data_IF_168284427958
#
_entry.id   IF_168284427958
#
_cell.length_a   1.000
_cell.length_b   1.000
_cell.length_c   1.000
_cell.angle_alpha   90.00
_cell.angle_beta   90.00
_cell.angle_gamma   90.00
#
_symmetry.space_group_name_H-M   'P 1'
#
loop_
_entity.id
_entity.type
_entity.pdbx_description
1 polymer ?
#
# COMPACT_ATOMS: atom_id res chain seq x y z
N UNK A 1 -19.96 -1.03 9.43
CA UNK A 1 -19.50 -1.04 7.76
C UNK A 1 -18.65 -0.28 7.67
N UNK A 2 -17.19 -1.10 6.95
CA UNK A 2 -15.97 -0.64 6.66
C UNK A 2 -15.92 0.39 5.41
N UNK A 3 -16.26 1.76 5.37
CA UNK A 3 -16.55 1.89 4.06
C UNK A 3 -16.42 3.57 3.89
N UNK A 4 -15.87 4.73 3.45
CA UNK A 4 -15.36 6.08 3.90
C UNK A 4 -14.89 6.76 2.83
N UNK A 5 -14.92 8.10 2.56
CA UNK A 5 -14.45 8.99 1.50
C UNK A 5 -13.25 9.41 1.56
N UNK A 6 -13.03 9.34 0.34
CA UNK A 6 -10.97 10.31 0.27
C UNK A 6 -11.32 10.67 -1.48
N UNK A 7 -10.03 11.63 -0.71
CA UNK A 7 -9.97 12.01 -2.33
C UNK A 7 -8.87 10.94 -3.16
N UNK A 8 -9.00 11.03 -4.42
CA UNK A 8 -8.11 9.80 -5.22
C UNK A 8 -7.74 10.70 -6.71
N UNK A 9 -6.77 10.51 -7.03
CA UNK A 9 -6.30 10.84 -8.70
C UNK A 9 -6.80 10.57 -9.61
N UNK A 10 -7.43 11.12 -10.26
CA UNK A 10 -7.88 10.45 -11.39
C UNK A 10 -7.48 10.84 -12.74
N UNK A 11 -6.59 10.87 -13.34
CA UNK A 11 -5.52 11.60 -14.37
C UNK A 11 -5.13 12.76 -13.73
N UNK A 12 -5.39 14.12 -14.44
CA UNK A 12 -5.32 15.13 -13.75
C UNK A 12 -6.38 15.94 -12.46
N UNK A 13 -7.26 15.24 -12.35
CA UNK A 13 -8.69 15.79 -11.69
C UNK A 13 -8.55 14.78 -10.69
N UNK A 14 -8.82 15.76 -9.36
CA UNK A 14 -8.86 15.08 -7.55
C UNK A 14 -10.65 15.06 -7.94
N UNK A 15 -10.69 13.47 -7.82
CA UNK A 15 -12.05 13.07 -7.91
C UNK A 15 -12.68 12.31 -5.84
N UNK A 16 -14.25 12.32 -6.04
CA UNK A 16 -14.26 11.48 -4.72
C UNK A 16 -13.94 10.35 -5.23
N UNK A 17 -13.70 9.44 -4.06
CA UNK A 17 -13.57 8.19 -3.82
C UNK A 17 -14.11 7.29 -3.04
N UNK A 18 -14.69 6.13 -3.08
CA UNK A 18 -15.67 5.39 -2.39
C UNK A 18 -14.71 4.56 -2.15
N UNK A 19 -14.28 4.23 -1.02
CA UNK A 19 -12.79 3.22 -0.36
C UNK A 19 -14.00 2.02 0.29
N UNK A 20 -14.38 0.51 0.12
CA UNK A 20 -15.20 -0.21 0.92
C UNK A 20 -13.63 -1.30 1.33
N UNK A 21 -14.14 -1.67 2.32
CA UNK A 21 -13.33 -3.24 3.26
C UNK A 21 -14.38 -4.15 2.92
N UNK A 22 -14.70 -5.13 2.19
CA UNK A 22 -15.50 -6.05 2.30
C UNK A 22 -14.67 -7.50 3.01
N UNK A 23 -15.50 -7.79 4.05
CA UNK A 23 -15.53 -9.15 4.95
C UNK A 23 -15.11 -10.73 3.95
N UNK A 24 -14.15 -10.74 3.73
CA UNK A 24 -13.89 -12.08 3.18
C UNK A 24 -13.68 -13.22 3.56
N UNK A 25 -12.59 -13.80 3.07
CA UNK A 25 -11.91 -15.24 4.29
C UNK A 25 -10.75 -14.99 3.89
N UNK A 26 -9.88 -14.09 3.59
CA UNK A 26 -8.83 -12.77 3.85
C UNK A 26 -7.74 -13.57 3.37
N UNK A 27 -6.68 -12.83 3.41
CA UNK A 27 -4.97 -13.57 2.66
C UNK A 27 -5.07 -14.46 2.88
N UNK A 28 -4.45 -15.64 1.70
CA UNK A 28 -4.05 -16.59 1.26
C UNK A 28 -2.81 -17.15 2.50
N UNK A 29 -1.70 -15.85 2.53
CA UNK A 29 -0.42 -16.15 2.87
C UNK A 29 -0.42 -16.06 4.33
N UNK A 30 -0.57 -15.26 5.26
CA UNK A 30 -0.98 -15.08 6.21
C UNK A 30 0.48 -15.15 7.45
N UNK A 31 1.74 -14.44 6.65
CA UNK A 31 2.85 -14.95 6.92
C UNK A 31 3.99 -14.29 7.08
N UNK A 32 3.07 -12.70 6.36
CA UNK A 32 4.28 -11.44 6.35
C UNK A 32 4.48 -11.36 8.34
N UNK A 33 5.79 -10.70 8.22
CA UNK A 33 5.69 -10.45 9.58
C UNK A 33 5.73 -8.99 10.13
N UNK A 34 5.39 -8.18 9.11
CA UNK A 34 4.57 -7.18 9.54
C UNK A 34 3.42 -6.69 9.81
N UNK A 35 2.59 -7.85 8.93
CA UNK A 35 1.19 -7.73 8.50
C UNK A 35 -0.10 -8.53 9.56
N UNK A 36 -1.00 -7.43 9.94
CA UNK A 36 -2.21 -8.56 10.67
C UNK A 36 -3.04 -8.08 10.53
N UNK A 37 -3.51 -7.56 8.96
CA UNK A 37 -5.34 -7.12 8.46
C UNK A 37 -5.71 -8.71 7.94
N UNK A 38 -4.97 -10.05 7.72
CA UNK A 38 -5.84 -11.32 7.53
C UNK A 38 -6.25 -11.72 9.15
N UNK A 39 -6.32 -10.88 10.42
CA UNK A 39 -7.36 -10.76 11.74
C UNK A 39 -8.57 -10.26 11.63
N UNK A 40 -9.11 -9.67 10.36
CA UNK A 40 -10.08 -9.14 9.94
C UNK A 40 -11.04 -10.14 8.97
N UNK A 41 -10.34 -11.36 8.95
CA UNK A 41 -10.99 -12.23 7.72
C UNK A 41 -12.32 -12.34 8.59
N UNK A 42 -13.42 -12.78 7.49
CA UNK A 42 -14.37 -13.86 7.84
C UNK A 42 -14.44 -14.70 7.02
N UNK A 43 -14.10 -15.98 7.91
CA UNK A 43 -13.99 -17.43 7.52
C UNK A 43 -15.79 -18.27 6.99
N UNK A 44 -16.61 -17.29 7.36
CA UNK A 44 -17.98 -17.63 6.78
C UNK A 44 -18.71 -16.61 5.98
N UNK A 45 -17.83 -15.67 5.03
CA UNK A 45 -18.24 -14.88 3.68
C UNK A 45 -18.33 -15.61 2.91
N UNK A 46 -19.72 -15.62 2.22
CA UNK A 46 -20.22 -16.50 1.23
C UNK A 46 -20.28 -15.47 0.01
N UNK A 47 -20.37 -15.42 -0.99
CA UNK A 47 -20.80 -14.70 -2.52
C UNK A 47 -22.04 -13.58 -2.27
N UNK A 48 -23.10 -14.53 -1.37
CA UNK A 48 -24.35 -13.81 -1.18
C UNK A 48 -23.98 -12.80 -0.06
N UNK A 49 -23.46 -12.74 0.87
CA UNK A 49 -22.96 -11.97 1.92
C UNK A 49 -21.91 -10.76 1.46
N UNK A 50 -21.69 -10.88 0.67
CA UNK A 50 -20.14 -10.28 0.38
C UNK A 50 -21.06 -9.14 -0.78
N UNK A 51 -21.50 -10.05 -1.45
CA UNK A 51 -22.36 -8.54 -2.68
C UNK A 51 -23.63 -7.78 -1.94
N UNK A 52 -23.97 -8.64 -0.73
CA UNK A 52 -24.56 -7.41 -0.02
C UNK A 52 -24.36 -6.05 0.26
N UNK A 53 -22.91 -6.97 1.49
CA UNK A 53 -21.95 -6.08 2.25
C UNK A 53 -21.60 -4.78 0.80
N UNK A 54 -20.97 -5.26 -0.19
CA UNK A 54 -20.87 -4.02 -1.27
C UNK A 54 -21.86 -3.16 -1.53
N UNK A 55 -22.97 -3.91 -2.01
CA UNK A 55 -24.24 -2.61 -2.49
C UNK A 55 -24.48 -1.74 -1.09
N UNK A 56 -24.83 -2.61 0.38
CA UNK A 56 -24.76 -1.96 1.09
C UNK A 56 -23.69 -0.79 1.61
N UNK A 57 -22.93 -0.94 1.23
CA UNK A 57 -21.17 0.03 1.67
C UNK A 57 -21.05 0.88 0.41
N UNK A 58 -21.81 0.91 -0.98
CA UNK A 58 -21.52 1.26 -2.00
C UNK A 58 -22.81 2.70 -2.11
N UNK A 59 -21.92 3.91 -1.97
CA UNK A 59 -21.86 5.36 -2.60
C UNK A 59 -21.59 5.76 -3.73
N UNK A 60 -22.37 6.48 -4.92
CA UNK A 60 -22.44 6.79 -5.91
C UNK A 60 -20.86 7.91 -5.99
N UNK A 61 -19.78 7.21 -6.97
CA UNK A 61 -18.53 7.87 -7.04
C UNK A 61 -18.02 7.74 -8.40
N UNK A 62 -17.02 8.67 -8.78
CA UNK A 62 -16.37 8.55 -9.91
C UNK A 62 -15.12 7.22 -9.93
N UNK A 63 -14.63 6.97 -8.69
CA UNK A 63 -13.65 6.23 -8.24
C UNK A 63 -14.34 4.87 -7.25
N UNK A 64 -14.29 3.74 -7.16
CA UNK A 64 -14.40 3.00 -6.03
C UNK A 64 -13.17 1.94 -6.05
N UNK A 65 -12.67 1.95 -4.64
CA UNK A 65 -11.82 0.96 -4.25
C UNK A 65 -12.64 -0.07 -3.07
N UNK A 66 -11.86 -1.61 -3.99
CA UNK A 66 -12.38 -2.73 -2.99
C UNK A 66 -11.36 -3.08 -2.53
N UNK A 67 -11.39 -3.21 -0.99
CA UNK A 67 -9.82 -4.31 -0.44
C UNK A 67 -10.63 -4.85 0.40
N UNK A 68 -10.27 -6.24 0.31
CA UNK A 68 -10.40 -7.49 0.80
C UNK A 68 -9.41 -8.04 2.57
N UNK A 69 -8.89 -7.17 2.56
CA UNK A 69 -7.13 -7.32 3.48
C UNK A 69 -6.74 -9.13 3.25
N UNK A 70 -6.99 -8.94 1.92
CA UNK A 70 -6.41 -10.08 0.75
C UNK A 70 -6.08 -10.12 -0.28
N UNK A 71 -6.82 -10.50 -1.29
CA UNK A 71 -6.44 -10.12 -2.54
C UNK A 71 -7.82 -10.49 -3.55
N UNK A 72 -8.55 -9.60 -4.16
CA UNK A 72 -9.65 -9.43 -5.03
C UNK A 72 -10.08 -10.84 -6.00
N UNK A 73 -8.50 -10.95 -6.48
CA UNK A 73 -8.59 -12.59 -7.40
C UNK A 73 -8.64 -13.51 -7.14
N UNK A 74 -8.51 -13.74 -5.20
CA UNK A 74 -8.83 -15.17 -4.76
C UNK A 74 -9.91 -15.79 -5.14
N UNK A 75 -10.19 -16.90 -5.78
CA UNK A 75 -11.83 -17.14 -5.60
C UNK A 75 -12.13 -17.64 -4.45
N UNK A 76 -11.20 -17.61 -3.21
CA UNK A 76 -12.12 -17.94 -2.09
C UNK A 76 -11.89 -16.96 -1.21
N UNK A 77 -11.62 -15.60 -1.71
CA UNK A 77 -12.16 -14.49 -1.16
C UNK A 77 -13.06 -13.83 -1.97
N UNK A 78 -12.88 -13.24 -3.32
CA UNK A 78 -14.16 -13.00 -3.75
C UNK A 78 -14.27 -13.91 -5.37
N UNK A 79 -15.34 -14.65 -5.06
CA UNK A 79 -15.32 -15.71 -6.52
C UNK A 79 -15.84 -15.37 -7.80
N UNK A 80 -15.67 -15.38 -9.09
CA UNK A 80 -15.68 -14.82 -10.34
C UNK A 80 -16.94 -14.62 -10.43
N UNK A 81 -17.92 -14.96 -10.13
CA UNK A 81 -19.69 -14.94 -10.02
C UNK A 81 -19.87 -13.26 -9.25
N UNK A 82 -19.35 -13.12 -8.23
CA UNK A 82 -19.48 -12.12 -7.61
C UNK A 82 -18.25 -10.87 -7.60
N UNK A 83 -17.42 -11.11 -8.67
CA UNK A 83 -16.54 -9.88 -9.01
C UNK A 83 -17.19 -9.43 -10.09
N UNK A 84 -17.68 -10.41 -11.47
CA UNK A 84 -18.60 -10.00 -12.75
C UNK A 84 -19.51 -9.06 -11.94
N UNK A 85 -20.86 -9.62 -11.04
CA UNK A 85 -21.55 -8.52 -10.54
C UNK A 85 -20.87 -7.32 -10.69
N UNK A 86 -19.90 -7.39 -9.31
CA UNK A 86 -19.31 -5.98 -9.48
C UNK A 86 -18.93 -5.24 -10.44
N UNK A 87 -18.35 -5.79 -10.92
CA UNK A 87 -17.86 -4.97 -12.53
C UNK A 87 -19.27 -4.40 -13.05
N UNK A 88 -20.22 -5.10 -13.26
CA UNK A 88 -21.50 -4.77 -14.13
C UNK A 88 -22.27 -3.92 -13.03
N UNK A 89 -22.35 -3.62 -11.82
CA UNK A 89 -23.20 -2.74 -11.09
C UNK A 89 -22.28 -1.65 -11.06
N UNK A 90 -20.85 -1.42 -11.35
CA UNK A 90 -19.96 -0.86 -11.30
C UNK A 90 -20.27 0.13 -12.31
N UNK A 91 -20.18 -0.53 -13.77
CA UNK A 91 -20.01 0.16 -15.01
C UNK A 91 -21.82 0.88 -15.15
N UNK A 92 -22.61 0.32 -14.72
CA UNK A 92 -24.02 1.02 -14.83
C UNK A 92 -24.21 2.12 -14.08
N UNK A 93 -23.38 2.38 -12.63
CA UNK A 93 -23.49 3.39 -11.91
C UNK A 93 -22.39 4.72 -12.78
N UNK A 94 -21.66 4.24 -13.81
CA UNK A 94 -21.02 5.27 -14.24
C UNK A 94 -19.48 5.47 -13.38
N UNK A 95 -19.26 4.53 -13.04
CA UNK A 95 -17.92 4.25 -11.82
C UNK A 95 -16.69 4.24 -13.10
N UNK A 96 -15.42 5.07 -13.36
CA UNK A 96 -15.09 5.69 -13.95
C UNK A 96 -13.47 4.60 -13.65
N UNK A 97 -13.65 4.42 -12.63
CA UNK A 97 -12.47 3.35 -12.12
C UNK A 97 -12.42 2.37 -10.71
N UNK A 98 -12.36 1.13 -11.04
CA UNK A 98 -12.36 0.57 -10.21
C UNK A 98 -10.60 -0.02 -9.92
N UNK A 99 -10.49 0.43 -8.70
CA UNK A 99 -9.12 -0.04 -7.77
C UNK A 99 -9.23 -1.20 -6.84
N UNK A 100 -8.44 -2.62 -7.11
CA UNK A 100 -8.57 -3.55 -6.01
C UNK A 100 -7.01 -4.21 -5.81
N UNK A 101 -7.10 -5.07 -4.93
CA UNK A 101 -5.57 -5.47 -4.82
C UNK A 101 -5.62 -6.72 -4.57
N UNK A 102 -4.75 -7.73 -5.29
CA UNK A 102 -4.42 -8.86 -5.33
C UNK A 102 -2.34 -9.11 -5.26
N UNK A 103 -2.35 -10.33 -5.12
CA UNK A 103 -1.04 -11.38 -5.00
C UNK A 103 -1.01 -11.68 -6.03
N UNK A 104 0.40 -12.07 -6.97
CA UNK A 104 0.85 -11.84 -7.92
C UNK A 104 0.50 -13.61 -8.31
N UNK A 105 0.19 -14.37 -7.39
CA UNK A 105 -0.09 -15.63 -7.57
C UNK A 105 -1.76 -16.02 -8.08
N UNK A 106 -2.57 -15.10 -7.80
CA UNK A 106 -4.03 -15.31 -8.52
C UNK A 106 -3.90 -14.42 -9.57
N UNK A 107 -3.12 -13.86 -10.01
CA UNK A 107 -2.77 -12.77 -11.70
C UNK A 107 -2.90 -14.47 -13.03
N UNK A 108 -4.14 -14.73 -13.16
CA UNK A 108 -4.09 -15.87 -13.85
C UNK A 108 -4.66 -15.69 -15.01
N UNK A 109 -4.50 -16.12 -16.33
CA UNK A 109 -4.75 -15.94 -17.71
C UNK A 109 -6.23 -16.15 -17.49
N UNK A 110 -7.22 -16.44 -16.40
CA UNK A 110 -8.78 -16.56 -16.30
C UNK A 110 -9.06 -15.19 -16.01
N UNK A 111 -7.96 -14.36 -15.57
CA UNK A 111 -7.91 -12.72 -14.44
C UNK A 111 -7.92 -12.49 -15.50
N UNK A 112 -7.24 -12.47 -16.05
CA UNK A 112 -6.70 -11.54 -17.57
C UNK A 112 -7.78 -11.36 -18.50
N UNK A 113 -8.59 -12.36 -19.14
CA UNK A 113 -9.40 -12.54 -19.74
C UNK A 113 -10.90 -11.87 -18.85
N UNK A 114 -10.61 -11.98 -17.86
CA UNK A 114 -11.87 -11.20 -16.92
C UNK A 114 -11.74 -9.71 -17.08
N UNK A 115 -10.43 -9.37 -16.96
CA UNK A 115 -10.34 -8.18 -17.17
C UNK A 115 -10.64 -7.56 -18.20
N UNK A 116 -9.82 -7.93 -19.38
CA UNK A 116 -10.69 -7.71 -20.59
C UNK A 116 -11.69 -7.36 -21.04
N UNK A 117 -12.89 -8.42 -20.46
CA UNK A 117 -14.18 -8.61 -21.09
C UNK A 117 -14.90 -7.40 -19.82
N UNK A 118 -13.71 -6.98 -19.01
CA UNK A 118 -14.83 -5.69 -17.97
C UNK A 118 -14.89 -4.56 -18.95
N UNK A 119 -16.05 -4.01 -18.63
CA UNK A 119 -15.94 -2.76 -19.35
C UNK A 119 -16.20 -1.02 -18.43
N UNK A 120 -15.24 -1.48 -17.31
CA UNK A 120 -14.85 -0.78 -16.69
C UNK A 120 -13.32 -0.52 -16.55
N UNK A 121 -12.55 0.81 -16.21
CA UNK A 121 -11.17 0.79 -16.09
C UNK A 121 -10.72 0.24 -14.88
N UNK A 122 -10.17 -1.03 -14.87
CA UNK A 122 -9.60 -1.46 -13.61
C UNK A 122 -7.98 -1.37 -13.19
N UNK A 123 -7.92 -0.50 -12.11
CA UNK A 123 -6.39 -0.57 -11.65
C UNK A 123 -5.59 -1.67 -10.39
N UNK A 124 -4.90 -2.13 -10.83
CA UNK A 124 -4.58 -3.32 -9.55
C UNK A 124 -3.67 -3.14 -9.05
N UNK A 125 -3.64 -2.97 -7.61
CA UNK A 125 -2.44 -2.83 -7.03
C UNK A 125 -1.88 -4.06 -6.12
N UNK A 126 -0.59 -4.11 -6.19
CA UNK A 126 -0.11 -5.62 -5.95
C UNK A 126 1.28 -5.28 -4.44
N UNK A 127 1.01 -5.34 -3.69
CA UNK A 127 1.84 -5.66 -2.71
C UNK A 127 3.24 -6.29 -2.57
N UNK A 128 4.40 -5.20 -3.57
CA UNK A 128 5.53 -5.75 -3.83
C UNK A 128 6.71 -5.70 -2.50
N UNK A 129 6.04 -5.22 -2.01
CA UNK A 129 6.69 -4.03 -0.32
C UNK A 129 8.31 -3.84 -0.87
N UNK A 130 9.14 -4.31 -1.65
CA UNK A 130 10.45 -4.43 -1.87
C UNK A 130 10.80 -5.25 -3.44
N UNK A 131 11.92 -4.73 -4.18
CA UNK A 131 12.91 -5.12 -5.13
C UNK A 131 13.38 -6.35 -4.44
N UNK A 132 13.62 -5.88 -3.60
CA UNK A 132 15.23 -6.98 -3.27
C UNK A 132 14.39 -8.34 -2.48
N UNK A 133 14.83 -9.54 -3.24
CA UNK A 133 14.03 -10.91 -3.09
C UNK A 133 14.52 -11.05 -1.39
N UNK A 134 16.07 -11.00 -1.01
CA UNK A 134 16.67 -11.25 0.26
C UNK A 134 15.49 -10.64 1.72
N UNK A 135 15.36 -9.23 1.27
CA UNK A 135 14.16 -8.55 2.10
C UNK A 135 12.97 -8.86 2.12
N UNK A 136 12.48 -9.40 0.77
CA UNK A 136 11.08 -9.98 0.73
C UNK A 136 10.80 -11.51 1.21
N UNK A 137 12.03 -12.36 1.16
CA UNK A 137 12.17 -13.69 1.47
C UNK A 137 12.57 -13.57 3.14
N UNK A 138 13.23 -13.51 3.52
CA UNK A 138 13.72 -13.54 5.16
C UNK A 138 13.55 -12.18 5.85
N UNK A 139 13.19 -11.33 5.32
CA UNK A 139 12.62 -9.69 6.43
C UNK A 139 11.53 -9.50 5.92
N UNK A 140 10.63 -9.62 5.40
CA UNK A 140 9.03 -9.36 5.40
C UNK A 140 8.52 -10.86 5.06
N UNK A 141 8.49 -11.75 4.62
CA UNK A 141 8.63 -13.18 4.13
C UNK A 141 7.22 -12.99 3.52
N UNK A 142 6.98 -12.32 2.09
CA UNK A 142 5.98 -12.42 1.64
C UNK A 142 5.61 -13.38 0.69
N UNK A 143 6.21 -14.36 0.33
CA UNK A 143 5.73 -15.52 -0.06
C UNK A 143 6.05 -15.79 -1.73
N UNK A 144 6.17 -14.64 -2.54
CA UNK A 144 6.90 -14.65 -4.08
C UNK A 144 7.85 -13.71 -4.23
N UNK A 145 8.63 -13.91 -5.36
CA UNK A 145 10.08 -13.48 -6.42
C UNK A 145 9.40 -12.11 -6.56
N UNK A 146 10.76 -11.35 -6.90
CA UNK A 146 10.21 -10.16 -7.84
C UNK A 146 10.00 -9.98 -9.27
N UNK A 147 10.25 -11.92 -9.78
CA UNK A 147 10.12 -12.34 -10.95
C UNK A 147 8.82 -12.16 -11.15
N UNK A 148 8.07 -13.34 -10.37
CA UNK A 148 6.40 -13.75 -10.26
C UNK A 148 5.66 -12.00 -9.81
N UNK A 149 6.23 -10.88 -9.60
CA UNK A 149 5.39 -9.58 -9.27
C UNK A 149 5.20 -9.09 -11.19
N UNK A 150 6.78 -9.46 -11.55
CA UNK A 150 6.96 -8.75 -12.95
C UNK A 150 6.08 -9.70 -14.21
N UNK A 151 6.22 -10.74 -13.82
CA UNK A 151 5.23 -11.33 -14.45
C UNK A 151 4.09 -11.11 -14.65
N UNK A 152 3.13 -10.83 -13.37
CA UNK A 152 1.66 -10.20 -12.95
C UNK A 152 1.56 -9.17 -13.41
N UNK A 153 2.36 -8.35 -13.30
CA UNK A 153 2.43 -6.57 -13.84
C UNK A 153 2.38 -6.86 -15.00
N UNK A 154 3.03 -7.79 -16.30
CA UNK A 154 2.91 -7.70 -17.47
C UNK A 154 1.73 -8.00 -18.06
N UNK A 155 1.21 -9.30 -17.21
CA UNK A 155 -0.50 -9.75 -17.54
C UNK A 155 -1.45 -8.63 -17.40
N UNK A 156 -1.20 -7.82 -16.29
CA UNK A 156 -2.28 -7.29 -16.15
C UNK A 156 -2.12 -5.79 -16.70
N UNK A 157 -1.15 -5.40 -17.87
CA UNK A 157 -0.91 -4.19 -18.47
C UNK A 157 -1.37 -4.80 -20.03
N UNK A 158 -1.18 -5.95 -20.82
CA UNK A 158 -1.60 -6.86 -21.67
C UNK A 158 -2.97 -7.11 -21.41
N UNK A 159 -3.34 -6.89 -20.27
CA UNK A 159 -5.17 -7.04 -20.37
C UNK A 159 -5.99 -5.61 -20.22
N UNK A 160 -5.12 -4.73 -20.42
CA UNK A 160 -5.27 -2.96 -20.30
C UNK A 160 -5.99 -2.59 -18.71
N UNK A 161 -5.44 -3.37 -17.64
CA UNK A 161 -5.29 -2.86 -16.36
C UNK A 161 -4.40 -1.84 -16.13
N UNK A 162 -4.24 -0.57 -15.86
CA UNK A 162 -3.26 -0.07 -14.96
C UNK A 162 -2.86 -0.82 -13.91
N UNK A 163 -1.31 -0.86 -13.30
CA UNK A 163 -1.03 -1.43 -12.47
C UNK A 163 -0.38 -0.13 -11.43
N UNK A 164 -0.57 -0.92 -10.23
CA UNK A 164 0.19 0.03 -8.97
C UNK A 164 1.30 -0.78 -7.79
N UNK A 165 2.35 -0.89 -7.57
CA UNK A 165 2.89 -1.12 -6.71
C UNK A 165 2.98 -0.68 -5.33
N UNK A 166 2.93 -1.11 -4.23
CA UNK A 166 2.98 -0.53 -3.09
C UNK A 166 4.31 -0.72 -2.69
N UNK A 167 4.93 0.11 -2.21
CA UNK A 167 6.45 -0.18 -1.95
C UNK A 167 6.49 -0.02 0.00
N UNK A 168 7.11 -0.68 0.45
CA UNK A 168 7.11 -0.54 2.23
C UNK A 168 8.54 0.21 2.63
N UNK A 169 8.35 1.38 3.25
CA UNK A 169 9.26 1.79 3.87
C UNK A 169 9.24 1.15 5.15
N UNK A 170 10.74 1.29 5.61
CA UNK A 170 11.43 0.32 7.08
C UNK A 170 10.54 -0.48 7.26
N UNK A 171 10.79 -2.01 6.42
CA UNK A 171 10.45 -3.37 7.12
C UNK A 171 11.14 -3.24 8.44
N UNK A 172 10.40 -4.67 8.92
CA UNK A 172 11.47 -4.82 10.54
C UNK A 172 13.13 -5.08 10.58
N UNK A 173 14.08 -5.03 11.26
CA UNK A 173 15.00 -5.26 11.11
C UNK A 173 16.09 -4.44 10.13
N UNK A 174 15.90 -3.69 9.50
CA UNK A 174 16.70 -2.54 8.49
C UNK A 174 16.59 -1.65 9.29
N UNK A 175 17.98 -0.75 9.29
CA UNK A 175 18.32 0.52 10.02
C UNK A 175 17.63 1.58 8.65
N UNK A 176 17.55 2.75 9.52
CA UNK A 176 16.30 4.11 8.54
C UNK A 176 17.43 4.29 7.26
N UNK A 177 18.56 3.87 7.74
CA UNK A 177 19.37 4.05 5.98
C UNK A 177 19.23 2.76 5.06
N UNK A 178 19.99 1.83 5.71
CA UNK A 178 18.90 0.73 4.49
C UNK A 178 17.58 1.09 3.99
N UNK A 179 16.81 1.21 4.73
CA UNK A 179 15.19 1.35 4.71
C UNK A 179 15.32 2.50 3.56
N UNK A 180 15.83 3.31 3.47
CA UNK A 180 15.34 4.33 2.52
C UNK A 180 16.26 4.06 1.04
N UNK A 181 17.31 3.19 1.17
CA UNK A 181 18.64 2.93 0.21
C UNK A 181 17.45 2.04 -0.97
N UNK A 182 16.31 0.66 0.45
CA UNK A 182 15.77 -0.32 -0.40
C UNK A 182 14.88 0.64 -0.94
N UNK A 183 13.71 1.11 -0.14
CA UNK A 183 12.63 2.00 -1.20
C UNK A 183 13.37 2.99 -2.45
N UNK A 184 14.33 3.74 -2.65
CA UNK A 184 14.23 4.49 -3.63
C UNK A 184 15.28 3.29 -4.43
N UNK A 185 15.75 2.06 -4.11
CA UNK A 185 16.09 0.95 -5.75
C UNK A 185 14.85 0.39 -5.37
N UNK A 186 14.08 0.04 -4.70
CA UNK A 186 12.72 -0.80 -5.06
C UNK A 186 11.56 0.41 -6.22
N UNK A 187 11.78 1.48 -5.81
CA UNK A 187 11.08 2.55 -6.58
C UNK A 187 11.75 2.35 -8.24
N UNK A 188 13.25 2.53 -8.39
CA UNK A 188 13.56 2.50 -9.78
C UNK A 188 13.64 1.19 -10.54
N UNK A 189 13.06 0.19 -9.43
CA UNK A 189 13.38 -1.30 -10.31
C UNK A 189 11.91 -1.72 -10.43
N UNK A 190 11.19 -0.83 -9.97
CA UNK A 190 9.09 -1.31 -10.76
C UNK A 190 8.81 -0.29 -11.48
N UNK A 191 9.38 0.93 -11.79
CA UNK A 191 8.88 2.08 -12.67
C UNK A 191 8.61 1.72 -13.94
N UNK A 192 9.31 0.62 -14.66
CA UNK A 192 9.05 -0.02 -16.04
C UNK A 192 7.75 -0.88 -15.98
N UNK A 193 7.34 -1.36 -14.97
CA UNK A 193 6.27 -2.22 -14.56
C UNK A 193 5.07 -1.75 -14.04
N UNK A 194 5.09 -0.36 -13.56
CA UNK A 194 4.06 0.11 -12.99
C UNK A 194 3.25 1.56 -13.37
N UNK A 195 2.10 1.62 -13.13
CA UNK A 195 1.73 3.04 -13.89
C UNK A 195 1.79 4.16 -12.22
N UNK A 196 1.61 3.75 -11.25
CA UNK A 196 1.81 4.32 -10.00
C UNK A 196 3.00 3.14 -8.87
N UNK A 197 3.32 4.43 -8.43
CA UNK A 197 3.53 3.40 -6.81
C UNK A 197 2.58 4.26 -5.54
N UNK A 198 2.54 3.33 -4.51
CA UNK A 198 1.98 3.38 -3.39
C UNK A 198 3.53 3.45 -1.96
N UNK A 199 3.64 4.44 -1.83
CA UNK A 199 4.79 4.44 -0.59
C UNK A 199 4.29 4.12 0.65
N UNK A 200 4.14 2.76 1.35
CA UNK A 200 3.52 2.68 2.65
C UNK A 200 5.05 2.53 4.00
N UNK A 201 4.63 3.60 4.40
CA UNK A 201 4.90 3.55 6.00
C UNK A 201 4.49 2.89 6.85
N UNK A 202 5.69 1.97 7.06
CA UNK A 202 5.53 1.17 8.29
C UNK A 202 4.95 1.43 9.63
N UNK A 203 3.67 0.43 9.82
CA UNK A 203 2.89 0.79 11.33
C UNK A 203 3.14 -0.40 11.94
N UNK A 204 2.84 0.00 13.81
CA UNK A 204 3.49 -0.96 14.81
C UNK A 204 2.04 -2.15 14.79
N UNK A 205 1.75 -2.58 13.64
CA UNK A 205 0.11 -3.61 13.92
C UNK A 205 0.69 -4.93 14.76
N UNK A 206 -0.33 -5.07 15.92
CA UNK A 206 -1.02 -6.00 16.71
C UNK A 206 -0.42 -7.87 16.46
N UNK A 207 -0.07 -8.22 17.20
CA UNK A 207 0.72 -9.71 16.93
C UNK A 207 1.39 -10.26 15.68
N UNK A 208 2.55 -9.08 15.58
CA UNK A 208 3.61 -8.89 14.56
C UNK A 208 4.57 -9.27 14.84
N UNK A 209 5.67 -9.46 14.49
CA UNK A 209 7.26 -9.17 14.75
C UNK A 209 7.38 -7.77 14.97
N UNK A 210 6.97 -6.89 14.46
CA UNK A 210 7.21 -5.17 14.76
C UNK A 210 6.61 -5.49 16.02
N UNK A 211 5.82 -5.72 16.20
CA UNK A 211 5.07 -5.56 17.39
C UNK A 211 6.22 -5.95 18.68
N UNK A 212 6.62 -6.58 18.54
CA UNK A 212 7.77 -7.38 19.50
C UNK A 212 8.75 -6.69 19.75
N UNK A 213 9.24 -6.26 18.00
CA UNK A 213 10.21 -5.51 18.71
C UNK A 213 10.52 -3.87 19.16
N UNK A 214 9.38 -3.62 18.65
CA UNK A 214 8.70 -1.99 18.67
C UNK A 214 8.31 -2.50 20.74
N UNK A 215 7.73 -3.12 21.21
CA UNK A 215 7.62 -2.95 22.37
C UNK A 215 8.90 -3.38 23.56
N UNK A 216 10.07 -3.78 22.91
CA UNK A 216 11.35 -4.09 23.31
C UNK A 216 12.34 -2.72 23.00
N UNK A 217 11.89 -1.49 22.56
CA UNK A 217 12.62 -0.57 22.07
C UNK A 217 13.92 -1.07 20.67
N UNK A 218 13.51 -2.05 20.04
CA UNK A 218 14.54 -2.51 19.01
C UNK A 218 13.93 -2.40 18.15
N UNK A 219 12.60 -1.60 17.66
CA UNK A 219 12.38 -0.92 16.30
C UNK A 219 11.60 0.13 16.83
N UNK A 220 11.55 1.48 15.89
CA UNK A 220 10.80 2.46 15.60
C UNK A 220 10.28 2.52 14.18
N UNK A 221 8.92 2.63 14.10
CA UNK A 221 8.67 3.35 12.85
C UNK A 221 9.08 4.07 12.14
N UNK A 222 9.54 4.45 10.75
CA UNK A 222 9.94 5.46 9.88
C UNK A 222 10.11 6.69 10.14
N UNK A 223 11.02 7.52 9.85
CA UNK A 223 11.58 9.03 10.38
C UNK A 223 10.13 9.39 8.79
N UNK A 224 9.28 10.43 9.51
CA UNK A 224 8.53 11.21 7.82
C UNK A 224 9.60 11.77 7.03
N UNK A 225 10.51 12.38 7.58
CA UNK A 225 11.48 12.95 6.76
C UNK A 225 12.30 11.43 5.80
N UNK A 226 12.02 10.45 6.20
CA UNK A 226 12.61 9.37 5.28
C UNK A 226 11.47 9.10 4.12
N UNK A 227 10.00 9.22 4.56
CA UNK A 227 9.26 9.03 3.46
C UNK A 227 9.83 10.49 2.64
N UNK A 228 10.07 11.66 3.05
CA UNK A 228 10.52 13.02 2.09
C UNK A 228 11.45 12.74 1.66
N UNK A 229 12.42 12.07 1.91
CA UNK A 229 13.73 11.74 0.79
C UNK A 229 13.33 10.88 0.11
N UNK A 230 12.27 10.14 0.04
CA UNK A 230 12.60 8.45 -0.93
C UNK A 230 11.20 9.44 -1.70
N UNK A 231 10.05 10.18 -1.67
CA UNK A 231 9.02 10.79 -2.01
C UNK A 231 9.92 12.02 -3.32
N UNK A 232 10.66 12.55 -2.70
CA UNK A 232 11.53 13.60 -3.38
C UNK A 232 12.41 12.95 -4.91
N UNK A 233 12.68 11.78 -4.85
CA UNK A 233 13.69 11.03 -5.24
C UNK A 233 12.85 10.43 -6.20
N UNK A 234 11.63 9.90 -6.10
CA UNK A 234 10.96 9.48 -7.15
C UNK A 234 10.90 10.20 -8.67
N UNK A 235 10.48 9.56 -9.55
CA UNK A 235 10.10 10.22 -10.70
C UNK A 235 9.05 9.82 -11.29
N UNK A 236 8.46 8.56 -11.05
CA UNK A 236 7.30 8.15 -11.49
C UNK A 236 6.03 8.81 -10.56
N UNK A 237 4.63 9.04 -10.55
CA UNK A 237 3.45 9.01 -10.04
C UNK A 237 3.80 8.28 -8.66
N UNK A 238 3.95 9.28 -7.76
CA UNK A 238 4.27 8.09 -6.46
C UNK A 238 3.06 8.59 -5.44
N UNK A 239 2.72 8.01 -4.55
CA UNK A 239 1.19 8.34 -3.39
C UNK A 239 2.24 7.86 -2.07
N UNK A 240 1.65 8.73 -0.78
CA UNK A 240 1.90 8.14 0.64
C UNK A 240 0.60 9.14 0.92
N UNK A 241 -0.02 7.56 1.91
CA UNK A 241 -1.04 7.72 2.74
C UNK A 241 0.17 7.53 4.58
N UNK A 242 0.38 8.72 5.31
CA UNK A 242 1.01 8.88 6.31
C UNK A 242 -0.17 7.58 7.65
N UNK A 243 -0.74 6.53 7.52
CA UNK A 243 -1.68 6.01 8.04
C UNK A 243 -0.61 5.90 9.48
N UNK A 244 -1.86 6.59 10.73
CA UNK A 244 -0.97 6.91 12.18
C UNK A 244 -0.51 7.96 12.11
N UNK A 245 0.09 8.55 11.16
CA UNK A 245 1.09 9.70 11.14
C UNK A 245 1.50 10.40 12.61
N UNK A 246 2.51 11.27 13.30
CA UNK A 246 2.52 11.38 14.53
C UNK A 246 1.70 10.88 15.76
N UNK A 247 1.41 9.38 15.46
CA UNK A 247 1.56 8.60 16.40
C UNK A 247 2.80 7.39 16.69
N UNK A 248 2.65 6.87 17.89
CA UNK A 248 4.09 6.16 18.69
C UNK A 248 4.18 4.97 17.90
N UNK A 249 2.70 4.34 17.44
CA UNK A 249 2.88 3.16 16.31
C UNK A 249 3.00 3.27 15.12
N UNK A 250 2.55 4.84 14.46
CA UNK A 250 3.12 5.10 12.91
C UNK A 250 4.35 6.01 12.95
N UNK A 251 4.13 6.53 11.37
CA UNK A 251 5.36 7.01 10.82
C UNK A 251 5.48 8.32 11.87
N UNK A 252 6.74 8.56 12.41
CA UNK A 252 6.93 10.15 12.94
C UNK A 252 8.40 10.67 12.95
N UNK A 253 8.20 12.22 13.46
CA UNK A 253 9.51 12.45 13.50
C UNK A 253 9.88 12.76 15.34
N UNK A 254 9.68 14.25 15.87
CA UNK A 254 9.57 14.19 17.01
C UNK A 254 7.98 15.01 17.37
N UNK A 255 7.11 14.06 16.84
CA UNK A 255 5.72 14.96 17.44
C UNK A 255 5.54 15.85 17.18
N UNK A 256 6.07 17.22 17.19
CA UNK A 256 5.33 18.47 17.18
C UNK A 256 5.54 18.97 15.60
N UNK A 257 6.41 18.36 14.25
CA UNK A 257 5.99 18.99 12.97
C UNK A 257 5.41 18.03 12.50
N UNK A 258 5.17 17.23 13.17
CA UNK A 258 4.36 15.52 12.27
C UNK A 258 3.18 16.13 11.58
N UNK A 259 2.02 16.51 12.03
CA UNK A 259 1.09 17.12 11.23
C UNK A 259 1.37 18.14 10.19
N UNK A 260 2.44 18.53 10.10
CA UNK A 260 2.59 19.48 8.75
C UNK A 260 3.49 18.31 7.82
N UNK A 261 3.99 17.51 8.22
CA UNK A 261 4.89 16.64 7.11
C UNK A 261 3.72 15.67 7.06
N UNK A 262 2.75 15.12 7.63
CA UNK A 262 1.74 14.39 6.99
C UNK A 262 0.92 15.14 5.67
N UNK A 263 0.62 16.72 6.40
CA UNK A 263 -0.04 17.43 5.40
C UNK A 263 0.31 17.51 4.15
N UNK A 264 1.69 17.95 4.09
CA UNK A 264 2.92 18.39 3.22
C UNK A 264 2.64 16.74 2.16
N UNK A 265 2.84 16.03 2.86
CA UNK A 265 2.91 14.00 2.07
C UNK A 265 1.68 13.66 1.12
N UNK A 266 0.59 14.37 1.84
CA UNK A 266 -1.07 14.31 1.31
C UNK A 266 -0.78 15.43 -0.14
N UNK A 267 -0.54 16.13 0.76
CA UNK A 267 -0.94 17.52 -0.62
C UNK A 267 -0.22 16.81 -1.99
N UNK A 268 1.61 16.61 -1.61
CA UNK A 268 2.24 16.06 -2.74
C UNK A 268 1.39 14.79 -3.87
N UNK A 269 1.13 13.64 -2.46
CA UNK A 269 0.44 13.00 -2.73
C UNK A 269 -1.22 13.06 -4.12
N UNK A 270 -1.84 13.98 -3.86
CA UNK A 270 -2.74 14.65 -4.52
C UNK A 270 -2.41 14.97 -5.98
N UNK A 271 -1.34 16.31 -5.43
CA UNK A 271 -1.15 17.34 -6.76
C UNK A 271 0.35 16.76 -7.30
N UNK A 272 1.21 15.77 -7.15
CA UNK A 272 2.68 15.29 -7.66
C UNK A 272 3.18 16.82 -7.57
N UNK A 273 3.16 17.81 -6.70
CA UNK A 273 3.89 19.04 -7.02
C UNK A 273 5.06 18.50 -5.28
N UNK A 274 5.67 18.55 -5.85
CA UNK A 274 7.09 18.51 -5.00
C UNK A 274 7.36 19.85 -4.23
N UNK A 275 7.05 21.13 -4.42
CA UNK A 275 7.11 22.21 -3.84
C UNK A 275 6.65 21.94 -1.79
N UNK A 276 5.61 21.15 -1.79
CA UNK A 276 4.81 20.25 -0.56
C UNK A 276 6.06 20.00 0.32
N UNK A 277 6.70 19.21 -0.27
CA UNK A 277 8.09 18.66 0.18
C UNK A 277 9.43 19.16 0.46
N UNK A 278 9.34 20.38 -0.29
CA UNK A 278 10.08 20.85 -0.31
C UNK A 278 10.54 22.00 1.16
N UNK A 279 9.09 22.79 1.12
CA UNK A 279 8.46 23.99 2.27
C UNK A 279 8.35 23.46 3.81
N UNK A 280 8.71 21.74 4.15
CA UNK A 280 9.04 21.13 5.42
C UNK A 280 10.09 21.48 5.90
N UNK A 281 10.30 22.07 7.41
CA UNK A 281 10.97 22.22 8.03
C UNK A 281 11.47 21.85 9.25
N UNK A 282 12.22 21.50 10.29
CA UNK A 282 12.36 21.42 11.44
C UNK A 282 13.64 20.91 12.43
N UNK A 283 14.13 21.50 13.27
CA UNK A 283 15.84 21.18 13.67
C UNK A 283 15.16 19.54 14.10
N UNK A 284 14.39 19.05 14.13
CA UNK A 284 14.71 17.73 14.33
C UNK A 284 15.24 16.95 13.38
N UNK A 285 15.48 17.40 12.13
CA UNK A 285 16.39 17.07 10.66
C UNK A 285 17.83 16.09 11.21
N UNK A 286 18.08 17.10 12.06
CA UNK A 286 19.56 16.43 12.58
C UNK A 286 19.56 15.40 13.56
N UNK A 287 18.39 15.21 14.12
CA UNK A 287 18.54 13.98 14.81
C UNK A 287 18.42 12.75 14.20
N UNK A 288 17.09 13.17 13.14
CA UNK A 288 17.25 11.96 11.81
C UNK A 288 18.54 11.99 11.19
N UNK A 289 19.08 13.05 10.77
CA UNK A 289 20.69 12.32 10.26
C UNK A 289 21.41 12.07 11.25
N UNK A 290 21.51 11.80 12.55
CA UNK A 290 22.02 11.00 13.74
C UNK A 290 21.92 10.11 13.79
N UNK A 291 20.33 9.59 13.34
CA UNK A 291 19.85 8.21 13.57
C UNK A 291 20.14 7.31 11.89
N UNK A 292 20.42 8.13 10.67
CA UNK A 292 21.11 7.08 9.74
C UNK A 292 22.40 6.45 10.19
N UNK A 293 23.16 7.77 10.25
CA UNK A 293 24.48 6.83 10.52
C UNK A 293 24.88 6.15 11.96
N UNK A 294 24.38 6.44 12.74
CA UNK A 294 23.95 5.73 14.38
C UNK A 294 23.36 4.35 14.19
N UNK A 295 22.43 4.61 13.54
CA UNK A 295 21.45 2.72 13.51
C UNK A 295 22.30 1.97 12.29
N UNK A 296 23.15 2.59 11.64
CA UNK A 296 24.04 1.44 10.61
C UNK A 296 24.94 0.74 11.36
N UNK A 297 25.51 1.52 12.52
CA UNK A 297 26.45 1.10 13.45
C UNK A 297 26.06 0.19 14.18
N UNK A 298 24.94 1.24 15.26
CA UNK A 298 24.60 -0.33 16.16
C UNK A 298 23.36 -1.17 16.33
N UNK A 299 22.93 -0.83 14.88
CA UNK A 299 21.97 -2.10 14.51
C UNK A 299 20.67 -1.97 15.42
N UNK A 300 20.58 -1.20 15.89
CA UNK A 300 19.07 -0.62 16.74
C UNK A 300 18.62 0.80 16.76
N UNK A 301 17.51 1.56 16.78
CA UNK A 301 17.33 2.80 16.76
C UNK A 301 17.91 3.67 18.06
N UNK A 302 18.40 4.52 17.47
CA UNK A 302 19.35 5.63 18.21
C UNK A 302 17.97 6.30 19.56
N UNK A 303 17.03 6.59 18.44
CA UNK A 303 15.95 7.36 19.01
C UNK A 303 14.17 6.87 19.16
N UNK A 304 14.41 6.71 20.52
CA UNK A 304 13.27 5.80 20.31
C UNK A 304 11.79 6.42 21.30
N UNK A 305 11.35 7.65 21.20
CA UNK A 305 10.41 8.36 22.21
C UNK A 305 9.23 8.32 20.95
#
# INVERSE_FOLDING_TARGET
MKAWWEKERLEDEIVDCRTIILSTAGCKWRRCKMCSYYLEANPKANSETILNEFREAYEKADVVKIFTSGSFFDDREVDKEVRRKIYEFLEKEGVKKLVVESRPEFITEEVVKEIQEAKIAIEVGIGVETSNDWIREKIINKGFTFQEFKRAASMLREAGSRVKAYLLLKPPLLSEEEAIKDAIQSVKDVESYVDVISLNLMTVHKNTLVEKLWSKKLYRPPWLWSAVEVLKKSKIETICDPVAGGKSRGPHNCYDCDPEFVEAIKSFSLTQDKSYLEEVECDCEELWEVSLKGESLARLPVFVF
#
